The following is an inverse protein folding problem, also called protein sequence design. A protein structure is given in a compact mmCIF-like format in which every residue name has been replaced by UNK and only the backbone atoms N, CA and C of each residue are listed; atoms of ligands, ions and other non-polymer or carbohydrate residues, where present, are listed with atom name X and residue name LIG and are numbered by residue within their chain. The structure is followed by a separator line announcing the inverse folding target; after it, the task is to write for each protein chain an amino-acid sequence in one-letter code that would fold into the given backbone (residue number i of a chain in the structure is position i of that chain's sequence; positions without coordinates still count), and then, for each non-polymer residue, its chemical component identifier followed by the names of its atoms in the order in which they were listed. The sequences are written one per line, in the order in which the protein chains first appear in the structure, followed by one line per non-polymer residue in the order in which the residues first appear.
data_IF_790819147821
#
_entry.id   IF_790819147821
#
_cell.length_a   1.000
_cell.length_b   1.000
_cell.length_c   1.000
_cell.angle_alpha   90.00
_cell.angle_beta   90.00
_cell.angle_gamma   90.00
#
_symmetry.space_group_name_H-M   'P 1'
#
loop_
_entity.id
_entity.type
_entity.pdbx_description
1 polymer ?
#
# COMPACT_ATOMS: atom_id res chain seq x y z
N UNK A 1 22.00 -3.49 -27.01
CA UNK A 1 21.47 -4.22 -25.92
C UNK A 1 19.96 -3.69 -25.92
N UNK A 2 18.69 -4.87 -26.57
CA UNK A 2 17.36 -4.46 -26.63
C UNK A 2 17.01 -5.33 -25.21
N UNK A 3 16.30 -4.02 -24.93
CA UNK A 3 15.48 -4.23 -23.36
C UNK A 3 14.33 -5.84 -23.91
N UNK A 4 14.48 -6.75 -22.95
CA UNK A 4 13.06 -7.51 -23.05
C UNK A 4 11.82 -7.25 -22.65
N UNK A 5 10.75 -6.75 -23.61
CA UNK A 5 9.57 -6.17 -23.48
C UNK A 5 8.54 -7.58 -23.36
N UNK A 6 7.43 -7.27 -22.25
CA UNK A 6 6.51 -8.40 -22.10
C UNK A 6 5.55 -7.59 -21.27
N UNK A 7 4.44 -8.57 -22.13
CA UNK A 7 3.01 -7.97 -21.35
C UNK A 7 2.16 -8.92 -21.24
N UNK A 8 1.26 -8.94 -20.63
CA UNK A 8 -0.26 -9.88 -19.88
C UNK A 8 -0.13 -9.14 -18.28
N UNK A 9 -1.33 -10.48 -17.89
CA UNK A 9 -1.79 -9.50 -16.32
C UNK A 9 -1.10 -10.19 -15.40
N UNK A 10 -1.38 -9.63 -14.27
CA UNK A 10 -0.86 -10.18 -13.06
C UNK A 10 -1.96 -11.05 -12.55
N UNK A 11 -1.78 -11.72 -11.46
CA UNK A 11 -2.54 -12.42 -10.44
C UNK A 11 -3.34 -11.86 -9.96
N UNK A 12 -4.63 -12.82 -10.11
CA UNK A 12 -6.10 -12.51 -8.69
C UNK A 12 -5.78 -12.83 -7.38
N UNK A 13 -6.75 -11.52 -6.82
CA UNK A 13 -6.62 -11.81 -5.19
C UNK A 13 -7.76 -11.42 -4.83
N UNK A 14 -7.96 -12.16 -3.18
CA UNK A 14 -9.14 -11.44 -2.74
C UNK A 14 -8.90 -11.42 -1.52
N UNK A 15 -9.72 -10.52 -0.88
CA UNK A 15 -8.68 -9.70 0.32
C UNK A 15 -10.18 -9.63 1.53
N UNK A 16 -10.28 -10.11 2.34
CA UNK A 16 -11.19 -9.30 3.48
C UNK A 16 -10.55 -9.03 4.73
N UNK A 17 -11.05 -7.51 4.87
CA UNK A 17 -10.58 -6.12 5.86
C UNK A 17 -12.13 -6.09 7.15
N UNK A 18 -11.05 -6.29 8.31
CA UNK A 18 -11.92 -6.06 9.57
C UNK A 18 -11.07 -4.91 10.38
N UNK A 19 -11.92 -4.15 10.57
CA UNK A 19 -11.96 -2.48 11.04
C UNK A 19 -12.23 -3.13 12.63
N UNK A 20 -11.41 -3.02 13.76
CA UNK A 20 -11.31 -3.70 15.28
C UNK A 20 -11.82 -2.37 16.39
N UNK A 21 -12.25 -3.00 16.85
CA UNK A 21 -12.71 -2.28 18.12
C UNK A 21 -11.42 -1.42 18.75
N UNK A 22 -11.58 -0.14 19.48
CA UNK A 22 -10.68 0.65 19.88
C UNK A 22 -10.90 1.35 20.90
N UNK A 23 -10.64 1.83 22.16
CA UNK A 23 -10.59 2.42 23.39
C UNK A 23 -10.66 3.64 22.80
N UNK A 24 -9.97 4.68 22.07
CA UNK A 24 -10.11 5.91 22.02
C UNK A 24 -10.49 6.26 20.77
N UNK A 25 -11.39 7.40 20.44
CA UNK A 25 -11.57 7.84 19.12
C UNK A 25 -11.08 8.30 18.06
N UNK A 26 -9.68 8.22 18.30
CA UNK A 26 -8.60 9.01 17.57
C UNK A 26 -7.61 8.03 17.56
N UNK A 27 -8.10 6.66 17.69
CA UNK A 27 -7.24 5.59 17.46
C UNK A 27 -8.08 4.41 16.33
N UNK A 28 -7.63 4.01 15.62
CA UNK A 28 -8.16 3.22 14.57
C UNK A 28 -7.45 1.95 14.08
N UNK A 29 -7.65 0.61 13.66
CA UNK A 29 -6.84 -0.13 13.65
C UNK A 29 -7.82 -1.56 12.83
N UNK A 30 -7.13 -1.96 11.51
CA UNK A 30 -7.73 -3.15 11.36
C UNK A 30 -6.51 -3.72 10.71
N UNK A 31 -6.86 -5.72 10.63
CA UNK A 31 -6.15 -6.21 10.50
C UNK A 31 -7.11 -6.64 8.47
N UNK A 32 -6.07 -6.95 7.50
CA UNK A 32 -6.05 -7.72 6.27
C UNK A 32 -5.69 -8.91 6.40
N UNK A 33 -6.52 -9.66 5.80
CA UNK A 33 -6.07 -11.07 5.26
C UNK A 33 -5.90 -11.29 3.22
N UNK A 34 -5.31 -11.12 2.62
CA UNK A 34 -5.85 -11.50 1.55
C UNK A 34 -5.04 -13.27 1.03
N UNK A 35 -5.33 -13.38 -0.21
CA UNK A 35 -5.31 -14.69 -0.69
C UNK A 35 -5.56 -14.24 -2.27
N UNK A 36 -4.19 -14.85 -2.88
CA UNK A 36 -3.52 -14.59 -4.43
C UNK A 36 -3.84 -16.08 -5.06
N UNK A 37 -4.37 -15.83 -6.21
CA UNK A 37 -4.29 -17.01 -7.20
C UNK A 37 -3.59 -16.72 -8.56
N UNK A 38 -2.81 -17.55 -8.83
CA UNK A 38 -1.99 -17.22 -10.23
C UNK A 38 -2.68 -17.54 -11.04
N UNK A 39 -3.27 -16.45 -11.34
CA UNK A 39 -4.19 -16.90 -12.90
C UNK A 39 -4.17 -15.58 -14.07
N UNK A 40 -2.57 -15.01 -13.68
CA UNK A 40 -1.76 -13.77 -14.78
C UNK A 40 -1.15 -14.78 -15.30
N UNK A 41 -0.17 -14.34 -16.62
CA UNK A 41 0.72 -14.66 -17.50
C UNK A 41 1.83 -15.04 -16.32
N UNK A 42 2.43 -16.54 -16.56
CA UNK A 42 3.65 -16.57 -15.49
C UNK A 42 5.11 -16.07 -15.14
N UNK A 43 5.26 -15.01 -16.81
CA UNK A 43 5.98 -13.74 -16.02
C UNK A 43 5.80 -12.63 -15.29
N UNK A 44 4.60 -12.23 -14.57
CA UNK A 44 4.35 -11.56 -13.87
C UNK A 44 3.36 -12.75 -12.71
N UNK A 45 3.94 -13.63 -11.96
CA UNK A 45 3.15 -14.34 -11.36
C UNK A 45 3.91 -14.59 -10.17
N UNK A 46 3.92 -14.66 -9.25
CA UNK A 46 4.91 -14.94 -7.44
C UNK A 46 3.86 -16.29 -7.61
N UNK A 47 2.95 -16.45 -8.11
CA UNK A 47 2.29 -18.16 -7.72
C UNK A 47 1.40 -17.99 -6.45
N UNK A 48 1.03 -19.34 -5.81
CA UNK A 48 -0.01 -18.95 -4.23
C UNK A 48 0.67 -18.13 -3.24
N UNK A 49 -0.09 -16.93 -3.29
CA UNK A 49 0.77 -16.14 -1.82
C UNK A 49 -0.76 -16.15 -0.93
N UNK A 50 -0.10 -15.64 0.24
CA UNK A 50 -1.29 -15.41 1.44
C UNK A 50 -0.62 -14.04 2.70
N UNK A 51 -1.76 -13.38 2.41
CA UNK A 51 -0.99 -12.12 3.69
C UNK A 51 -1.57 -12.28 4.66
N UNK A 52 -1.21 -11.60 5.46
CA UNK A 52 -1.76 -10.86 7.08
C UNK A 52 -0.98 -9.74 7.07
N UNK A 53 -2.49 -8.65 6.87
CA UNK A 53 -1.48 -7.03 7.13
C UNK A 53 -2.31 -6.72 8.88
N UNK A 54 -1.76 -5.78 9.20
CA UNK A 54 -2.70 -4.83 10.20
C UNK A 54 -2.44 -3.41 9.72
N UNK A 55 -2.70 -2.73 9.71
CA UNK A 55 -3.33 -1.47 9.95
C UNK A 55 -3.18 -0.46 11.10
N UNK A 56 -2.67 0.36 11.68
CA UNK A 56 -2.85 1.44 13.02
C UNK A 56 -2.67 2.84 12.50
N UNK A 57 -4.09 3.20 12.89
CA UNK A 57 -3.98 4.93 12.46
C UNK A 57 -4.38 5.91 14.22
N UNK A 58 -3.55 7.18 14.37
CA UNK A 58 -3.53 8.36 14.73
C UNK A 58 -4.09 9.26 14.21
N UNK A 59 -5.44 9.27 14.49
CA UNK A 59 -5.62 11.06 14.60
C UNK A 59 -5.35 11.75 15.35
N UNK A 60 -4.49 12.82 14.65
CA UNK A 60 -3.79 14.26 15.43
C UNK A 60 -4.39 15.72 15.33
N UNK A 61 -4.08 15.82 16.29
CA UNK A 61 -4.02 17.99 15.72
C UNK A 61 -4.19 18.75 15.05
N UNK A 62 -4.43 19.24 14.38
CA UNK A 62 -4.50 20.38 13.19
C UNK A 62 -4.66 19.41 11.35
N UNK A 63 -5.57 18.46 12.24
CA UNK A 63 -5.80 18.26 10.51
C UNK A 63 -4.64 16.87 10.12
N UNK A 64 -3.70 16.35 11.15
CA UNK A 64 -2.84 15.65 10.49
C UNK A 64 -2.96 14.18 11.24
N UNK A 65 -2.37 13.22 10.61
CA UNK A 65 -2.88 11.49 11.10
C UNK A 65 -1.40 10.86 10.96
N UNK A 66 -0.65 10.01 11.66
CA UNK A 66 -0.02 8.97 11.60
C UNK A 66 -0.41 7.75 11.47
N UNK A 67 -0.03 7.04 10.34
CA UNK A 67 -0.65 5.56 9.90
C UNK A 67 0.91 4.75 10.08
N UNK A 68 0.52 3.42 9.87
CA UNK A 68 1.36 2.58 10.12
C UNK A 68 0.70 1.02 10.15
N UNK A 69 1.41 0.41 8.84
CA UNK A 69 1.00 -0.46 8.06
C UNK A 69 2.19 -1.85 8.30
N UNK A 70 2.27 -3.23 9.02
CA UNK A 70 2.97 -3.91 8.81
C UNK A 70 1.78 -5.35 7.92
N UNK A 71 2.86 -5.48 6.87
CA UNK A 71 2.31 -6.84 6.63
C UNK A 71 3.37 -8.22 6.39
N UNK A 72 2.70 -9.47 6.80
CA UNK A 72 3.50 -10.62 6.33
C UNK A 72 2.86 -11.38 5.33
N UNK A 73 3.43 -11.82 4.65
CA UNK A 73 3.51 -12.32 2.79
C UNK A 73 4.27 -13.67 2.63
N UNK A 74 3.45 -14.69 2.40
CA UNK A 74 3.84 -15.82 2.08
C UNK A 74 3.52 -16.36 0.76
N UNK A 75 4.72 -16.55 -0.01
CA UNK A 75 4.57 -17.60 -1.45
C UNK A 75 5.32 -18.43 -1.26
N UNK A 76 5.55 -18.65 -2.70
CA UNK A 76 7.04 -20.04 -3.01
C UNK A 76 8.55 -19.56 -2.64
N UNK A 77 8.58 -18.03 -3.44
CA UNK A 77 10.03 -18.09 -3.04
C UNK A 77 10.50 -17.46 -1.42
N UNK A 78 9.31 -17.31 -0.79
CA UNK A 78 9.89 -17.60 1.00
C UNK A 78 8.76 -16.87 1.50
N UNK A 79 9.49 -15.58 1.96
CA UNK A 79 8.26 -14.11 2.93
C UNK A 79 8.89 -13.30 3.22
N UNK A 80 7.65 -11.93 3.07
CA UNK A 80 8.30 -11.09 2.98
C UNK A 80 7.33 -10.38 4.53
N UNK A 81 8.74 -9.48 4.97
CA UNK A 81 7.76 -8.35 6.37
C UNK A 81 8.16 -7.04 5.09
N UNK A 82 6.60 -6.60 5.69
CA UNK A 82 6.38 -4.94 5.29
C UNK A 82 6.52 -3.79 6.34
N UNK A 83 6.73 -3.04 6.20
CA UNK A 83 6.78 -2.07 7.82
C UNK A 83 6.39 -0.80 6.72
N UNK A 84 5.82 -0.16 6.99
CA UNK A 84 5.18 1.21 6.29
C UNK A 84 4.44 2.12 6.77
N UNK A 85 5.81 3.16 7.51
CA UNK A 85 4.67 4.29 8.41
C UNK A 85 4.32 5.27 6.90
N UNK A 86 3.19 6.26 7.31
CA UNK A 86 2.75 6.94 6.94
C UNK A 86 2.55 8.44 8.00
N UNK A 87 2.59 9.54 7.17
CA UNK A 87 2.17 10.92 7.92
C UNK A 87 1.57 11.96 6.97
N UNK A 88 0.59 12.06 7.60
CA UNK A 88 -0.41 12.61 6.61
C UNK A 88 -0.24 14.13 7.35
N UNK A 89 0.25 15.39 6.59
CA UNK A 89 0.87 16.52 7.08
C UNK A 89 -0.09 17.78 7.16
N UNK A 90 -0.98 17.58 6.21
CA UNK A 90 -2.10 18.21 5.22
C UNK A 90 -2.95 17.77 5.20
N UNK A 91 -4.77 17.37 5.24
CA UNK A 91 -6.03 17.31 5.29
C UNK A 91 -6.98 18.57 5.23
N UNK A 92 -7.18 19.11 4.32
CA UNK A 92 -8.33 20.00 3.95
C UNK A 92 -9.69 19.21 3.40
N UNK A 93 -10.46 19.78 3.00
CA UNK A 93 -11.92 19.29 2.90
C UNK A 93 -12.01 18.30 1.56
N UNK A 94 -11.24 18.71 0.89
CA UNK A 94 -11.30 17.94 -0.69
C UNK A 94 -9.90 17.57 -0.97
N UNK A 95 -8.84 17.99 -0.35
CA UNK A 95 -6.78 17.20 -0.76
C UNK A 95 -6.48 16.99 1.18
N UNK A 96 -5.93 15.94 0.62
CA UNK A 96 -5.02 15.24 1.27
C UNK A 96 -3.55 15.14 1.16
N UNK A 97 -2.31 15.43 1.73
CA UNK A 97 -1.03 14.79 1.39
C UNK A 97 -0.58 13.92 2.92
N UNK A 98 0.25 13.58 2.20
CA UNK A 98 1.28 12.53 2.68
C UNK A 98 2.64 12.39 3.08
N UNK A 99 3.41 12.26 3.54
CA UNK A 99 4.97 11.43 3.59
C UNK A 99 4.84 10.02 3.47
N UNK A 100 5.65 9.11 2.99
CA UNK A 100 5.61 7.40 3.92
C UNK A 100 6.71 7.39 3.06
N UNK A 101 7.20 6.22 3.95
CA UNK A 101 8.44 5.30 3.71
C UNK A 101 7.50 3.71 3.69
N UNK A 102 8.67 2.29 3.16
CA UNK A 102 8.45 1.48 3.12
C UNK A 102 9.29 0.91 2.77
N UNK A 103 9.53 -0.24 3.97
CA UNK A 103 10.86 -1.43 4.19
C UNK A 103 10.32 -3.13 4.18
N UNK A 104 10.54 -3.63 3.25
CA UNK A 104 10.51 -4.64 3.17
C UNK A 104 11.88 -5.77 3.35
N UNK A 105 11.49 -6.76 3.96
CA UNK A 105 12.92 -7.80 4.37
C UNK A 105 12.18 -9.06 4.60
N UNK A 106 13.37 -10.27 4.08
CA UNK A 106 12.91 -11.94 3.93
C UNK A 106 12.98 -12.00 2.51
N UNK A 107 12.02 -12.43 2.00
CA UNK A 107 12.58 -12.66 0.37
C UNK A 107 13.06 -11.47 -0.54
N UNK A 108 11.91 -10.67 -0.27
CA UNK A 108 12.38 -9.12 -0.49
C UNK A 108 13.59 -8.25 0.50
N UNK A 109 13.80 -7.03 -0.26
CA UNK A 109 14.71 -6.09 0.24
C UNK A 109 14.10 -4.82 -0.43
N UNK A 110 13.65 -3.70 0.16
CA UNK A 110 13.40 -2.70 -0.12
C UNK A 110 13.08 -1.69 0.73
N UNK A 111 13.62 -0.50 0.53
CA UNK A 111 13.55 0.48 1.48
C UNK A 111 13.25 2.16 0.39
N UNK A 112 11.83 2.33 0.80
CA UNK A 112 11.71 3.54 -0.08
C UNK A 112 11.43 4.75 0.80
N UNK A 113 11.14 5.88 0.26
CA UNK A 113 10.50 6.77 1.09
C UNK A 113 9.77 7.80 -0.33
N UNK A 114 8.77 8.61 0.43
CA UNK A 114 7.81 9.13 -0.67
C UNK A 114 6.99 10.15 -0.18
N UNK A 115 6.47 10.51 -1.09
CA UNK A 115 4.97 11.11 -0.66
C UNK A 115 3.99 10.98 -1.89
N UNK A 116 3.02 11.50 -1.43
CA UNK A 116 1.54 11.47 -2.47
C UNK A 116 0.86 12.45 -1.61
N UNK A 117 -0.23 12.76 -2.93
CA UNK A 117 -1.67 13.04 -2.25
C UNK A 117 -3.04 12.26 -2.77
N UNK A 118 -4.12 13.23 -2.08
CA UNK A 118 -5.29 12.06 -2.32
C UNK A 118 -6.80 13.55 -2.38
N UNK A 119 -7.10 13.70 -3.77
CA UNK A 119 -8.28 14.38 -4.13
C UNK A 119 -9.70 13.75 -3.76
N UNK A 120 -10.66 14.25 -2.95
CA UNK A 120 -11.83 14.20 -2.34
C UNK A 120 -12.78 14.87 -4.35
N UNK A 121 -12.95 13.83 -5.13
CA UNK A 121 -13.96 14.17 -6.53
C UNK A 121 -15.14 14.08 -6.13
N UNK A 122 -16.17 14.88 -6.92
CA UNK A 122 -17.76 14.70 -7.34
C UNK A 122 -18.22 13.83 -6.88
N UNK A 123 -19.44 13.28 -6.87
CA UNK A 123 -19.89 11.98 -6.49
C UNK A 123 -19.23 10.66 -5.81
N UNK A 124 -18.36 10.87 -4.68
CA UNK A 124 -17.79 10.24 -3.92
C UNK A 124 -16.73 9.07 -4.78
N UNK A 125 -16.33 10.04 -5.64
CA UNK A 125 -14.62 9.61 -6.30
C UNK A 125 -13.95 10.53 -5.68
N UNK A 126 -12.59 9.48 -5.82
CA UNK A 126 -11.41 10.29 -5.12
C UNK A 126 -9.85 9.41 -6.01
N UNK A 127 -9.35 10.39 -6.15
CA UNK A 127 -7.81 10.56 -7.27
C UNK A 127 -6.76 10.45 -6.23
N UNK A 128 -5.91 8.86 -6.17
CA UNK A 128 -4.61 9.53 -5.52
C UNK A 128 -3.20 9.08 -6.27
N UNK A 129 -2.87 9.82 -5.92
CA UNK A 129 -1.49 10.31 -6.63
C UNK A 129 0.26 10.03 -5.61
N UNK A 130 0.97 9.24 -6.05
CA UNK A 130 2.39 8.82 -5.31
C UNK A 130 3.45 8.78 -6.12
N UNK A 131 4.73 8.87 -5.83
CA UNK A 131 5.70 9.19 -6.11
C UNK A 131 7.11 8.70 -5.18
N UNK A 132 7.75 7.31 -5.06
CA UNK A 132 8.47 6.70 -4.33
C UNK A 132 10.09 6.69 -4.85
N UNK A 133 10.94 7.36 -4.15
CA UNK A 133 12.23 7.21 -4.30
C UNK A 133 13.03 5.65 -3.37
N UNK A 134 13.49 4.93 -4.25
CA UNK A 134 14.79 3.93 -3.44
C UNK A 134 15.62 4.78 -3.36
N UNK A 135 16.09 3.87 -1.85
CA UNK A 135 17.46 4.61 -0.78
C UNK A 135 17.89 3.54 -0.57
N UNK A 136 18.29 2.13 -1.44
CA UNK A 136 19.14 1.63 -1.59
C UNK A 136 19.17 1.13 -2.70
N UNK A 137 20.58 0.07 -3.29
CA UNK A 137 20.46 -0.66 -4.55
C UNK A 137 19.74 -1.34 -4.65
N UNK A 138 19.34 -2.25 -3.93
CA UNK A 138 18.31 -2.94 -3.85
C UNK A 138 16.46 -2.90 -4.22
N UNK A 139 16.18 -1.21 -3.79
CA UNK A 139 14.87 -0.62 -4.01
C UNK A 139 15.09 -0.84 -5.89
N UNK A 140 13.72 0.08 -6.29
CA UNK A 140 13.62 0.38 -7.56
C UNK A 140 13.97 1.84 -7.49
N UNK A 141 14.76 2.21 -8.57
CA UNK A 141 14.64 3.71 -9.07
C UNK A 141 13.77 5.02 -7.95
N UNK A 142 13.03 4.43 -8.95
CA UNK A 142 11.22 5.66 -8.95
C UNK A 142 10.55 4.63 -9.04
N UNK A 143 9.43 4.68 -7.99
CA UNK A 143 7.87 4.51 -8.16
C UNK A 143 7.05 5.13 -8.41
N UNK A 144 5.87 5.43 -8.92
CA UNK A 144 4.77 6.48 -9.25
C UNK A 144 3.76 5.29 -9.45
N UNK A 145 2.52 6.12 -8.23
CA UNK A 145 1.21 5.41 -8.33
C UNK A 145 0.13 6.31 -8.45
N UNK A 146 -0.82 5.56 -9.56
CA UNK A 146 -2.10 6.66 -9.90
C UNK A 146 -3.54 5.57 -9.50
N UNK A 147 -4.38 6.15 -8.51
CA UNK A 147 -5.75 5.16 -8.59
C UNK A 147 -6.73 5.88 -8.23
N UNK A 148 -7.63 5.31 -8.54
CA UNK A 148 -9.08 6.00 -8.65
C UNK A 148 -10.02 5.05 -7.81
N UNK A 149 -10.64 5.32 -6.94
CA UNK A 149 -12.13 4.56 -6.16
C UNK A 149 -12.96 5.49 -6.73
N UNK A 150 -14.11 4.94 -6.49
CA UNK A 150 -15.31 4.90 -6.31
C UNK A 150 -16.70 4.60 -5.50
N UNK A 151 -17.21 5.52 -4.76
CA UNK A 151 -18.02 5.01 -3.83
C UNK A 151 -19.52 4.78 -4.41
N UNK A 152 -19.87 3.41 -4.76
CA UNK A 152 -21.24 3.25 -5.02
C UNK A 152 -22.37 3.10 -3.78
N UNK A 153 -23.69 3.83 -4.00
CA UNK A 153 -24.82 3.58 -2.55
C UNK A 153 -25.71 2.75 -3.78
#
# INVERSE_FOLDING_TARGET
GGGAHAHGGGDSHVGLKVALPSRSESFHWAALGTYSVPTGNPAFSDGYSRELGVTASWDLAQQRALALYVNYARDNDGHTWTFSPNYTFFSGEHFSSYVEAGLDTGSEHSRVAGAGGAWQLPHAMQLDVSVLRGLTSQSPDWQGGIGLSIAFQ
#
